data_IF_187363001123
#
_entry.id   IF_187363001123
#
_cell.length_a   1.000
_cell.length_b   1.000
_cell.length_c   1.000
_cell.angle_alpha   90.00
_cell.angle_beta   90.00
_cell.angle_gamma   90.00
#
_symmetry.space_group_name_H-M   'P 1'
#
loop_
_entity.id
_entity.type
_entity.pdbx_description
1 polymer ?
#
# COMPACT_ATOMS: atom_id res chain seq x y z
N UNK A 1 -13.33 -21.83 12.94
CA UNK A 1 -12.69 -19.89 13.58
C UNK A 1 -13.01 -19.16 12.34
N UNK A 2 -14.14 -18.54 11.97
CA UNK A 2 -14.53 -17.61 10.81
C UNK A 2 -14.84 -16.33 11.56
N UNK A 3 -15.78 -16.39 12.28
CA UNK A 3 -15.87 -15.09 13.15
C UNK A 3 -14.84 -13.94 13.16
N UNK A 4 -14.18 -14.41 13.39
CA UNK A 4 -12.86 -13.36 13.94
C UNK A 4 -12.35 -12.61 12.53
N UNK A 5 -12.42 -13.72 11.56
CA UNK A 5 -11.26 -12.98 10.65
C UNK A 5 -12.37 -11.76 9.43
N UNK A 6 -13.67 -12.51 10.04
CA UNK A 6 -15.15 -11.47 9.39
C UNK A 6 -15.23 -9.68 10.12
N UNK A 7 -14.69 -9.82 11.78
CA UNK A 7 -14.49 -8.94 12.45
C UNK A 7 -13.74 -7.98 11.81
N UNK A 8 -12.41 -8.84 11.93
CA UNK A 8 -11.34 -8.17 11.12
C UNK A 8 -11.70 -7.23 10.24
N UNK A 9 -12.27 -8.15 8.98
CA UNK A 9 -11.97 -7.67 7.72
C UNK A 9 -13.53 -6.00 7.73
N UNK A 10 -14.78 -6.49 8.50
CA UNK A 10 -15.01 -5.04 8.42
C UNK A 10 -14.66 -4.16 9.10
N UNK A 11 -13.28 -4.26 9.60
CA UNK A 11 -12.24 -2.84 10.43
C UNK A 11 -11.90 -2.58 9.29
N UNK A 12 -10.94 -2.93 8.36
CA UNK A 12 -10.57 -2.76 7.31
C UNK A 12 -11.45 -1.94 6.39
N UNK A 13 -12.20 -2.40 6.09
CA UNK A 13 -13.63 -1.92 5.24
C UNK A 13 -13.67 -0.43 6.12
N UNK A 14 -13.99 0.08 6.58
CA UNK A 14 -14.66 1.32 8.05
C UNK A 14 -13.18 2.45 7.38
N UNK A 15 -11.62 1.60 7.68
CA UNK A 15 -10.38 2.34 7.97
C UNK A 15 -10.12 2.65 6.59
N UNK A 16 -10.30 2.01 5.60
CA UNK A 16 -10.88 2.39 3.95
C UNK A 16 -11.27 4.05 3.83
N UNK A 17 -12.64 3.71 4.19
CA UNK A 17 -13.33 4.64 4.11
C UNK A 17 -13.05 5.55 4.83
N UNK A 18 -12.94 5.90 5.91
CA UNK A 18 -11.94 6.60 7.47
C UNK A 18 -10.69 7.42 6.38
N UNK A 19 -9.92 6.51 5.62
CA UNK A 19 -8.96 7.07 4.91
C UNK A 19 -8.96 8.03 3.55
N UNK A 20 -10.25 7.49 2.93
CA UNK A 20 -10.54 8.51 2.19
C UNK A 20 -11.22 9.54 1.96
N UNK A 21 -11.94 9.74 3.64
CA UNK A 21 -12.37 10.94 3.55
C UNK A 21 -11.75 11.65 3.83
N UNK A 22 -10.64 11.16 5.09
CA UNK A 22 -9.55 11.97 5.11
C UNK A 22 -8.50 12.42 3.91
N UNK A 23 -8.37 11.66 2.98
CA UNK A 23 -7.18 12.61 1.83
C UNK A 23 -8.13 13.52 0.88
N UNK A 24 -9.50 13.48 1.14
CA UNK A 24 -10.93 14.49 0.65
C UNK A 24 -10.61 15.78 1.98
N UNK A 25 -10.14 15.31 2.75
CA UNK A 25 -10.42 16.90 3.96
C UNK A 25 -9.00 17.20 4.30
N UNK A 26 -8.12 16.75 4.34
CA UNK A 26 -6.63 16.74 4.94
C UNK A 26 -5.82 15.88 3.65
N UNK A 27 -5.10 16.80 2.63
CA UNK A 27 -4.38 16.25 1.62
C UNK A 27 -3.11 16.11 2.47
N UNK A 28 -2.40 15.59 3.29
CA UNK A 28 -1.63 15.34 4.48
C UNK A 28 -0.65 14.30 4.04
N UNK A 29 1.02 14.05 3.47
CA UNK A 29 1.73 12.78 3.22
C UNK A 29 1.24 11.75 4.47
N UNK A 30 1.15 12.30 5.34
CA UNK A 30 0.74 10.89 6.36
C UNK A 30 -0.48 10.16 6.14
N UNK A 31 -1.53 10.78 5.60
CA UNK A 31 -2.72 10.09 5.64
C UNK A 31 -2.73 9.33 3.87
N UNK A 32 -1.64 9.91 2.94
CA UNK A 32 -1.07 9.00 2.02
C UNK A 32 -0.62 7.43 2.64
N UNK A 33 0.59 7.94 3.02
CA UNK A 33 1.70 6.79 3.84
C UNK A 33 0.44 5.27 4.53
N UNK A 34 -0.54 5.93 5.23
CA UNK A 34 -1.25 5.26 6.15
C UNK A 34 -2.20 4.60 5.00
N UNK A 35 -2.35 5.33 4.05
CA UNK A 35 -3.67 4.22 3.20
C UNK A 35 -2.96 3.58 2.65
N UNK A 36 -1.72 3.43 1.89
CA UNK A 36 -0.59 2.68 1.07
C UNK A 36 -0.33 1.66 2.32
N UNK A 37 0.21 1.82 3.22
CA UNK A 37 0.15 0.85 4.69
C UNK A 37 -0.89 -0.35 4.74
N UNK A 38 -1.79 0.25 4.46
CA UNK A 38 -3.07 -0.74 4.90
C UNK A 38 -3.20 -1.21 3.58
N UNK A 39 -3.53 -1.06 2.80
CA UNK A 39 -3.17 -1.64 1.32
C UNK A 39 -2.17 -2.68 1.36
N UNK A 40 -0.75 -2.33 1.42
CA UNK A 40 0.08 -3.59 1.84
C UNK A 40 -0.40 -4.92 2.71
N UNK A 41 -0.89 -3.89 3.79
CA UNK A 41 -1.10 -5.59 5.14
C UNK A 41 -2.21 -6.33 4.98
N UNK A 42 -3.18 -5.47 3.65
CA UNK A 42 -4.23 -6.75 3.36
C UNK A 42 -3.63 -7.06 1.70
N UNK A 43 -2.32 -7.25 1.79
CA UNK A 43 -1.79 -8.03 0.20
C UNK A 43 -2.10 -7.03 -0.92
N UNK A 44 -2.70 -6.26 -1.22
CA UNK A 44 -3.29 -5.05 -2.48
C UNK A 44 -1.84 -4.74 -2.96
N UNK A 45 -0.91 -5.10 -3.34
CA UNK A 45 0.28 -3.96 -3.85
C UNK A 45 -0.11 -3.72 -4.69
N UNK A 46 -0.73 -3.84 -5.69
CA UNK A 46 -1.01 -3.00 -6.83
C UNK A 46 -1.42 -1.61 -6.34
N UNK A 47 -2.50 -1.73 -5.53
CA UNK A 47 -3.33 -0.36 -4.83
C UNK A 47 -2.58 0.28 -4.19
N UNK A 48 -2.08 -0.58 -3.59
CA UNK A 48 -0.83 0.07 -2.50
C UNK A 48 0.24 1.10 -3.13
N UNK A 49 0.35 0.39 -4.47
CA UNK A 49 1.53 1.41 -5.41
C UNK A 49 0.99 2.04 -5.82
N UNK A 50 -0.25 2.03 -6.65
CA UNK A 50 -1.16 3.17 -7.48
C UNK A 50 -1.75 4.58 -6.36
N UNK A 51 -1.48 3.92 -5.12
CA UNK A 51 -1.96 5.19 -4.16
C UNK A 51 -0.79 5.47 -3.51
N UNK A 52 0.67 5.27 -3.72
CA UNK A 52 1.40 5.78 -3.40
C UNK A 52 2.02 7.09 -4.65
N UNK A 53 1.70 6.75 -5.57
CA UNK A 53 1.75 7.08 -6.98
C UNK A 53 1.56 8.29 -7.21
N UNK A 54 0.01 8.48 -6.61
CA UNK A 54 -1.02 9.55 -6.06
C UNK A 54 -0.63 10.38 -5.29
N UNK A 55 -0.09 9.80 -3.96
CA UNK A 55 0.77 10.98 -2.80
C UNK A 55 1.73 11.24 -3.24
N UNK A 56 2.60 10.57 -4.08
CA UNK A 56 3.86 11.37 -4.97
C UNK A 56 3.60 12.72 -5.81
N UNK A 57 2.86 12.66 -6.46
CA UNK A 57 2.35 13.50 -7.27
C UNK A 57 1.70 14.77 -6.43
N UNK A 58 0.84 14.56 -5.22
CA UNK A 58 0.76 15.70 -4.51
C UNK A 58 2.01 16.18 -3.28
N UNK A 59 2.89 15.42 -3.02
CA UNK A 59 3.65 15.38 -2.36
C UNK A 59 4.97 15.38 -2.18
N UNK A 60 5.71 15.32 -3.63
CA UNK A 60 6.97 15.06 -3.93
C UNK A 60 8.09 14.59 -3.03
N UNK A 61 8.07 16.24 -2.13
CA UNK A 61 9.15 16.27 -1.34
C UNK A 61 8.79 14.99 0.13
N UNK A 62 8.29 14.24 0.10
CA UNK A 62 8.01 13.24 0.60
C UNK A 62 8.66 11.94 0.87
N UNK A 63 9.75 11.61 1.22
CA UNK A 63 11.04 10.91 1.02
C UNK A 63 10.46 9.27 1.64
N UNK A 64 9.38 9.36 2.71
CA UNK A 64 9.10 8.50 2.82
C UNK A 64 8.15 7.51 2.12
N UNK A 65 7.25 8.33 1.31
CA UNK A 65 6.36 7.94 0.34
C UNK A 65 7.26 6.74 -0.56
N UNK A 66 8.28 7.49 -1.34
CA UNK A 66 9.36 6.63 -2.27
C UNK A 66 9.83 5.18 -1.42
N UNK A 67 10.18 5.58 -0.07
CA UNK A 67 10.54 4.23 0.58
C UNK A 67 9.60 3.31 0.47
N UNK A 68 7.89 3.59 0.54
CA UNK A 68 7.58 2.35 1.15
C UNK A 68 6.99 1.83 -0.76
N UNK A 69 6.99 2.78 -1.73
CA UNK A 69 6.65 1.96 -2.69
C UNK A 69 8.02 1.35 -3.44
N UNK A 70 9.26 1.78 -2.98
CA UNK A 70 10.56 0.70 -3.21
C UNK A 70 10.19 -0.78 -2.67
N UNK A 71 9.82 -0.41 -1.26
CA UNK A 71 9.60 -2.01 -0.31
C UNK A 71 8.26 -2.61 -1.32
N UNK A 72 7.72 -2.33 -1.86
CA UNK A 72 6.34 -2.92 -2.23
C UNK A 72 6.93 -3.42 -3.37
N UNK A 73 7.58 -2.62 -4.50
CA UNK A 73 8.27 -3.22 -5.74
C UNK A 73 8.98 -4.58 -5.34
N UNK A 74 10.17 -4.55 -3.87
CA UNK A 74 10.66 -5.62 -3.81
C UNK A 74 9.78 -6.76 -3.41
N UNK A 75 8.65 -6.89 -2.41
CA UNK A 75 7.84 -7.39 -2.08
C UNK A 75 7.18 -7.80 -3.19
N UNK A 76 6.60 -7.52 -3.80
CA UNK A 76 6.33 -8.21 -5.63
C UNK A 76 6.98 -8.75 -6.29
N UNK A 77 8.52 -8.82 -6.25
CA UNK A 77 10.04 -9.56 -6.89
C UNK A 77 10.52 -10.65 -5.65
N UNK A 78 9.99 -11.74 -5.63
CA UNK A 78 10.98 -12.63 -6.87
C UNK A 78 9.51 -13.88 -6.69
N UNK A 79 9.47 -14.63 -7.86
CA UNK A 79 10.49 -15.26 -8.51
C UNK A 79 10.87 -15.08 -9.98
N UNK A 80 11.58 -13.99 -10.79
CA UNK A 80 11.75 -14.02 -11.62
C UNK A 80 13.46 -14.38 -11.87
N UNK A 81 13.99 -14.10 -10.82
CA UNK A 81 14.90 -14.27 -10.41
C UNK A 81 15.73 -15.51 -10.56
N UNK A 82 15.16 -16.76 -10.47
CA UNK A 82 15.13 -17.73 -10.30
C UNK A 82 14.77 -18.56 -11.57
N UNK A 83 14.16 -18.11 -12.61
CA UNK A 83 14.31 -18.25 -14.03
C UNK A 83 15.38 -17.62 -14.81
N UNK A 84 15.79 -16.56 -14.43
CA UNK A 84 17.60 -15.94 -15.33
C UNK A 84 18.39 -16.75 -14.76
N UNK A 85 18.67 -17.39 -14.00
CA UNK A 85 19.53 -18.27 -13.87
C UNK A 85 19.90 -19.46 -13.96
N UNK A 86 18.42 -20.29 -14.00
CA UNK A 86 18.32 -22.00 -14.74
C UNK A 86 19.06 -21.77 -16.15
N UNK A 87 19.03 -20.10 -17.01
CA UNK A 87 19.27 -20.92 -18.54
C UNK A 87 20.83 -20.70 -18.91
N UNK A 88 22.05 -20.98 -18.13
CA UNK A 88 23.00 -21.38 -18.43
C UNK A 88 23.89 -22.17 -18.22
#
# INVERSE_FOLDING_TARGET
>A
MIVKLESENNEIQRSRLLLARARQQCNTPKVWMQSVQLEREQGLYQQALHLSEEGLKEHPSFAKLWMIGGQIHMEKSPPELLEACAGI
#
